data_IF_008015194768
#
_entry.id   IF_008015194768
#
_cell.length_a   1.000
_cell.length_b   1.000
_cell.length_c   1.000
_cell.angle_alpha   90.00
_cell.angle_beta   90.00
_cell.angle_gamma   90.00
#
_symmetry.space_group_name_H-M   'P 1'
#
loop_
_entity.id
_entity.type
_entity.pdbx_description
1 polymer ?
#
# COMPACT_ATOMS: atom_id res chain seq x y z
N UNK A 1 -5.32 22.21 5.39
CA UNK A 1 -5.32 22.76 6.95
C UNK A 1 -5.33 21.36 7.50
N UNK A 2 -4.63 22.01 8.72
CA UNK A 2 -4.56 20.98 10.08
C UNK A 2 -5.79 20.27 10.54
N UNK A 3 -5.53 19.52 11.55
CA UNK A 3 -6.94 18.79 11.97
C UNK A 3 -7.30 19.83 13.19
N UNK A 4 -8.32 20.04 13.73
CA UNK A 4 -8.63 20.67 14.53
C UNK A 4 -7.99 20.42 15.71
N UNK A 5 -7.82 21.29 16.87
CA UNK A 5 -7.19 20.59 18.44
C UNK A 5 -8.15 20.13 19.11
N UNK A 6 -7.48 18.96 19.43
CA UNK A 6 -8.02 17.79 20.18
C UNK A 6 -8.56 18.03 21.59
N UNK A 7 -9.74 17.31 22.13
CA UNK A 7 -9.98 17.75 23.29
C UNK A 7 -9.12 16.93 24.07
N UNK A 8 -9.03 17.13 25.73
CA UNK A 8 -8.18 16.13 26.59
C UNK A 8 -7.87 15.06 26.48
N UNK A 9 -6.81 13.92 26.16
CA UNK A 9 -6.53 12.58 25.25
C UNK A 9 -5.65 12.24 26.04
N UNK A 10 -5.34 10.81 26.01
CA UNK A 10 -4.43 10.13 26.39
C UNK A 10 -3.88 9.31 25.29
N UNK A 11 -3.15 8.91 24.91
CA UNK A 11 -2.50 8.19 24.31
C UNK A 11 -2.37 6.61 24.53
N UNK A 12 -2.94 5.70 23.60
CA UNK A 12 -3.23 4.01 24.22
C UNK A 12 -2.28 2.90 23.04
N UNK A 13 -2.40 3.31 22.48
CA UNK A 13 -1.31 2.28 20.94
C UNK A 13 -1.07 3.51 19.89
N UNK A 14 0.45 2.62 19.37
CA UNK A 14 0.26 3.28 18.49
C UNK A 14 0.65 2.14 16.97
N UNK A 15 -0.13 2.48 15.82
CA UNK A 15 0.25 1.65 15.02
C UNK A 15 1.20 2.53 13.86
N UNK A 16 2.30 1.88 13.37
CA UNK A 16 2.87 2.70 12.36
C UNK A 16 2.94 1.41 10.98
N UNK A 17 2.85 2.30 9.94
CA UNK A 17 2.95 1.35 8.87
C UNK A 17 4.05 2.17 7.90
N UNK A 18 5.32 1.46 7.70
CA UNK A 18 6.17 2.23 6.80
C UNK A 18 6.34 1.46 5.38
N UNK A 19 6.55 1.70 4.01
CA UNK A 19 6.38 1.66 2.95
C UNK A 19 7.84 2.15 2.19
N UNK A 20 9.40 1.26 2.08
CA UNK A 20 9.80 1.49 0.88
C UNK A 20 10.06 0.97 -0.58
N UNK A 21 10.31 1.73 -1.52
CA UNK A 21 10.27 1.34 -3.12
C UNK A 21 11.88 1.44 -3.15
N UNK A 22 12.18 0.22 -3.63
CA UNK A 22 13.46 0.18 -4.36
C UNK A 22 13.73 -0.16 -5.91
N UNK A 23 13.86 0.50 -7.08
CA UNK A 23 14.40 0.26 -8.07
C UNK A 23 15.32 -0.99 -8.17
N UNK A 24 15.60 -2.04 -8.98
CA UNK A 24 16.48 -3.53 -8.94
C UNK A 24 17.47 -3.05 -10.42
N UNK A 25 18.72 -3.45 -9.97
CA UNK A 25 19.70 -3.62 -11.29
C UNK A 25 18.90 -4.82 -12.53
N UNK A 26 18.18 -5.32 -11.70
CA UNK A 26 17.86 -6.05 -13.17
C UNK A 26 16.30 -6.00 -13.38
N UNK A 27 15.80 -4.74 -13.30
CA UNK A 27 14.71 -3.70 -14.12
C UNK A 27 13.12 -4.24 -13.00
N UNK A 28 13.50 -4.76 -12.19
CA UNK A 28 12.59 -5.23 -11.12
C UNK A 28 12.39 -4.58 -10.05
N UNK A 29 11.59 -4.03 -9.18
CA UNK A 29 11.54 -2.81 -8.07
C UNK A 29 10.82 -4.00 -6.81
N UNK A 30 11.41 -3.74 -5.80
CA UNK A 30 10.85 -4.05 -4.13
C UNK A 30 10.11 -3.22 -3.80
N UNK A 31 9.00 -3.56 -2.73
CA UNK A 31 8.05 -2.64 -2.51
C UNK A 31 8.15 -3.52 -0.64
N UNK A 32 8.99 -2.84 0.36
CA UNK A 32 9.57 -3.04 1.65
C UNK A 32 8.36 -2.68 2.52
N UNK A 33 7.13 -3.47 2.76
CA UNK A 33 6.37 -2.62 3.88
C UNK A 33 6.46 -3.51 5.58
N UNK A 34 6.04 -2.74 6.06
CA UNK A 34 6.40 -2.91 7.56
C UNK A 34 5.73 -2.32 8.49
N UNK A 35 4.79 -3.43 9.59
CA UNK A 35 3.37 -2.53 10.41
C UNK A 35 3.92 -3.11 11.62
N UNK A 36 4.27 -1.88 12.70
CA UNK A 36 4.28 -1.94 13.88
C UNK A 36 3.21 -1.33 15.10
N UNK A 37 3.00 -2.68 15.98
CA UNK A 37 2.10 -2.38 16.89
C UNK A 37 2.67 -2.30 18.64
N UNK A 38 2.55 -1.05 18.87
CA UNK A 38 2.89 -0.52 20.29
C UNK A 38 1.75 -0.51 21.29
N UNK A 39 1.82 -0.56 22.64
CA UNK A 39 0.66 -0.29 23.77
C UNK A 39 1.67 0.78 24.61
N UNK A 40 1.20 1.58 25.39
CA UNK A 40 1.36 2.29 25.49
C UNK A 40 1.58 1.83 27.76
N UNK A 41 0.82 0.73 27.49
CA UNK A 41 0.97 -0.02 28.83
C UNK A 41 1.13 -1.39 28.66
N UNK A 42 1.60 -2.97 29.94
CA UNK A 42 1.19 -3.84 30.25
C UNK A 42 0.15 -4.77 29.21
N UNK A 43 0.21 -5.53 28.47
CA UNK A 43 -0.90 -5.75 27.91
C UNK A 43 -1.08 -7.64 28.37
N UNK A 44 -2.21 -7.98 29.07
CA UNK A 44 -2.22 -9.56 29.67
C UNK A 44 -2.77 -10.12 28.28
N UNK A 45 -2.01 -11.23 27.72
CA UNK A 45 -2.24 -12.58 26.42
C UNK A 45 -2.29 -13.33 27.07
N UNK A 46 -2.67 -14.66 26.31
CA UNK A 46 -3.41 -16.25 26.63
C UNK A 46 -1.77 -16.56 26.52
N UNK A 47 -0.83 -16.22 26.22
CA UNK A 47 0.79 -16.16 25.88
C UNK A 47 1.66 -15.44 26.80
N UNK A 48 1.18 -14.34 27.61
CA UNK A 48 1.73 -13.89 28.70
C UNK A 48 1.65 -12.53 29.21
N UNK A 49 2.09 -11.89 29.60
CA UNK A 49 2.30 -10.40 29.86
C UNK A 49 3.33 -10.07 28.76
N UNK A 50 2.84 -8.81 27.89
CA UNK A 50 3.53 -8.06 27.02
C UNK A 50 4.22 -6.79 27.55
N UNK A 51 4.63 -6.38 28.35
CA UNK A 51 5.63 -4.72 28.53
C UNK A 51 4.63 -4.00 27.61
N UNK A 52 4.71 -2.46 28.00
CA UNK A 52 4.36 -1.20 27.55
C UNK A 52 5.14 -0.95 26.90
N UNK A 53 5.62 -0.09 25.82
CA UNK A 53 6.48 0.32 24.88
C UNK A 53 7.49 -0.88 24.13
N UNK A 54 7.11 -1.88 24.45
CA UNK A 54 7.50 -2.91 23.29
C UNK A 54 6.69 -2.84 21.89
N UNK A 55 7.58 -3.72 20.96
CA UNK A 55 6.02 -4.34 20.07
C UNK A 55 5.36 -5.53 20.47
N UNK A 56 4.33 -5.29 20.15
CA UNK A 56 3.33 -6.25 20.09
C UNK A 56 3.28 -6.89 18.87
N UNK A 57 3.19 -5.98 17.64
CA UNK A 57 3.55 -6.35 16.15
C UNK A 57 4.93 -5.84 15.81
N UNK A 58 5.32 -6.36 14.96
CA UNK A 58 7.07 -6.17 14.40
C UNK A 58 6.42 -7.34 12.63
N UNK A 59 5.81 -6.34 12.22
CA UNK A 59 5.64 -7.63 10.62
C UNK A 59 6.32 -7.19 9.38
N UNK A 60 6.52 -7.85 8.64
CA UNK A 60 7.16 -7.28 7.35
C UNK A 60 6.70 -7.98 6.09
N UNK A 61 6.50 -7.77 4.90
CA UNK A 61 6.30 -8.26 3.62
C UNK A 61 6.73 -7.23 2.80
N UNK A 62 7.70 -8.02 1.61
CA UNK A 62 8.61 -7.45 0.68
C UNK A 62 7.55 -8.16 -0.70
N UNK A 63 7.29 -7.42 -1.39
CA UNK A 63 6.72 -8.08 -3.07
C UNK A 63 8.00 -7.36 -3.71
N UNK A 64 8.53 -8.01 -4.96
CA UNK A 64 9.26 -7.57 -6.00
C UNK A 64 7.78 -8.13 -7.09
N UNK A 65 7.79 -5.94 -7.92
CA UNK A 65 6.81 -6.27 -8.82
C UNK A 65 7.83 -6.35 -10.23
N UNK A 66 7.19 -6.59 -11.82
CA UNK A 66 7.56 -6.44 -12.97
C UNK A 66 7.18 -4.64 -13.25
N UNK A 67 7.44 -4.47 -14.15
CA UNK A 67 6.98 -3.34 -14.57
C UNK A 67 5.25 -2.95 -15.20
N UNK A 68 4.79 -4.29 -15.08
CA UNK A 68 3.76 -4.46 -15.68
C UNK A 68 2.84 -4.07 -14.17
N UNK A 69 3.10 -4.13 -13.03
CA UNK A 69 3.19 -4.01 -12.00
C UNK A 69 2.31 -5.38 -11.49
N UNK A 70 2.86 -6.41 -11.71
CA UNK A 70 2.59 -7.46 -11.47
C UNK A 70 3.39 -8.27 -10.83
N UNK A 71 3.39 -8.78 -9.58
CA UNK A 71 3.90 -9.62 -8.59
C UNK A 71 4.94 -11.07 -9.01
N UNK A 72 6.22 -10.68 -9.15
CA UNK A 72 6.82 -12.11 -9.35
C UNK A 72 7.44 -12.94 -8.23
N UNK A 73 7.49 -11.82 -7.22
CA UNK A 73 7.98 -12.74 -6.09
C UNK A 73 7.84 -11.88 -4.53
N UNK A 74 6.87 -12.70 -3.26
CA UNK A 74 6.89 -12.40 -2.19
C UNK A 74 7.60 -12.87 -0.88
N UNK A 75 8.01 -11.89 0.30
CA UNK A 75 8.53 -12.73 1.15
C UNK A 75 7.80 -12.08 2.44
N UNK A 76 7.41 -12.93 3.39
CA UNK A 76 6.89 -12.03 4.89
C UNK A 76 7.69 -12.87 5.94
N UNK A 77 7.97 -11.86 6.88
CA UNK A 77 8.69 -11.77 8.12
C UNK A 77 8.00 -11.57 9.27
N UNK A 78 7.90 -12.27 10.21
CA UNK A 78 7.45 -11.43 12.10
C UNK A 78 8.34 -11.50 12.56
N UNK A 79 9.00 -10.33 13.25
CA UNK A 79 9.57 -10.56 14.30
C UNK A 79 9.39 -10.28 15.85
N UNK A 80 7.87 -9.37 15.66
CA UNK A 80 7.25 -9.78 16.75
C UNK A 80 6.13 -10.08 16.87
N UNK A 81 5.53 -11.05 17.85
CA UNK A 81 4.05 -11.45 17.77
C UNK A 81 3.61 -11.75 18.84
N UNK A 82 2.15 -11.90 18.89
CA UNK A 82 1.04 -11.97 20.28
C UNK A 82 1.51 -13.52 20.66
N UNK A 83 1.49 -14.20 19.84
CA UNK A 83 1.53 -16.02 20.01
C UNK A 83 2.95 -16.75 19.02
N UNK A 84 4.20 -16.60 19.61
CA UNK A 84 5.16 -16.91 19.29
C UNK A 84 5.01 -18.50 18.91
N UNK A 85 5.19 -18.77 17.84
CA UNK A 85 5.97 -20.33 16.95
C UNK A 85 4.07 -20.76 16.63
N UNK A 86 3.12 -19.92 16.71
CA UNK A 86 2.03 -19.95 15.97
C UNK A 86 1.70 -18.30 15.20
N UNK A 87 2.18 -17.35 15.08
CA UNK A 87 1.55 -16.33 14.35
C UNK A 87 2.64 -16.00 13.58
N UNK A 88 3.68 -16.59 13.78
CA UNK A 88 5.41 -16.21 13.19
C UNK A 88 5.19 -17.71 12.15
N UNK A 89 4.84 -18.60 11.72
CA UNK A 89 4.58 -19.46 10.84
C UNK A 89 3.57 -19.26 9.29
N UNK A 90 3.06 -18.19 9.48
CA UNK A 90 2.50 -17.52 7.95
C UNK A 90 3.03 -17.05 7.16
N UNK A 91 4.05 -16.47 7.63
CA UNK A 91 5.08 -15.58 6.35
C UNK A 91 5.03 -16.55 4.70
N UNK A 92 5.26 -18.21 4.87
CA UNK A 92 5.33 -18.57 3.63
C UNK A 92 4.16 -18.62 2.42
N UNK A 93 2.99 -18.29 3.37
CA UNK A 93 1.32 -18.05 2.94
C UNK A 93 1.56 -16.90 1.87
N UNK A 94 2.21 -16.14 1.91
CA UNK A 94 2.06 -15.24 1.45
C UNK A 94 3.07 -14.99 -0.40
N UNK A 95 3.75 -15.68 -0.26
CA UNK A 95 4.00 -16.42 -1.55
C UNK A 95 2.67 -16.40 -2.88
N UNK A 96 1.78 -16.67 -2.25
CA UNK A 96 0.46 -17.26 -3.36
C UNK A 96 -0.20 -15.14 -3.85
N UNK A 97 0.84 -14.11 -3.16
CA UNK A 97 0.64 -12.78 -3.74
C UNK A 97 0.85 -12.90 -5.34
N UNK A 98 2.30 -14.15 -5.80
CA UNK A 98 3.02 -14.31 -6.71
C UNK A 98 2.09 -14.37 -8.14
N UNK A 99 1.65 -13.72 -8.97
CA UNK A 99 0.74 -13.65 -10.25
C UNK A 99 -0.08 -12.58 -10.47
N UNK A 100 -0.51 -12.00 -8.68
CA UNK A 100 -1.44 -11.04 -8.68
C UNK A 100 -0.94 -9.52 -9.67
N UNK A 101 -1.78 -8.64 -10.57
CA UNK A 101 -1.63 -7.58 -10.59
C UNK A 101 -2.13 -6.37 -10.01
N UNK A 102 -1.31 -5.55 -9.17
CA UNK A 102 -1.70 -4.80 -8.44
C UNK A 102 -2.70 -3.38 -8.59
N UNK A 103 -2.56 -3.48 -10.03
CA UNK A 103 -4.08 -2.48 -11.12
C UNK A 103 -5.35 -3.40 -11.17
N UNK A 104 -5.07 -4.54 -10.91
CA UNK A 104 -6.07 -5.24 -11.52
C UNK A 104 -6.81 -6.30 -11.36
N UNK A 105 -7.79 -6.25 -10.12
CA UNK A 105 -8.52 -7.04 -9.24
C UNK A 105 -7.55 -7.74 -8.09
N UNK A 106 -6.81 -6.68 -7.72
CA UNK A 106 -6.03 -7.02 -7.27
C UNK A 106 -6.45 -7.32 -5.37
N UNK A 107 -7.29 -6.69 -5.01
CA UNK A 107 -8.04 -6.68 -3.96
C UNK A 107 -8.24 -7.99 -3.13
N UNK A 108 -9.36 -8.28 -4.59
CA UNK A 108 -10.21 -9.58 -4.58
C UNK A 108 -9.23 -10.89 -4.35
N UNK A 109 -8.22 -10.78 -5.24
CA UNK A 109 -7.03 -11.77 -5.15
C UNK A 109 -6.48 -11.83 -4.22
N UNK A 110 -6.29 -10.56 -3.49
CA UNK A 110 -5.77 -11.16 -2.02
C UNK A 110 -6.65 -11.89 -0.96
N UNK A 111 -8.10 -11.15 -1.17
CA UNK A 111 -9.28 -11.89 -0.25
C UNK A 111 -9.49 -13.30 -0.35
N UNK A 112 -9.57 -13.83 -1.90
CA UNK A 112 -9.76 -14.97 -2.39
C UNK A 112 -8.23 -16.13 -1.65
N UNK A 113 -7.26 -15.12 -1.82
CA UNK A 113 -6.03 -16.56 -1.31
C UNK A 113 -5.75 -16.40 0.13
N UNK A 114 -5.75 -15.31 0.76
CA UNK A 114 -4.82 -14.68 1.99
C UNK A 114 -5.95 -14.09 3.37
N UNK A 115 -7.59 -14.60 3.04
CA UNK A 115 -8.51 -13.99 4.08
C UNK A 115 -8.57 -14.84 5.24
N UNK A 116 -8.92 -14.37 6.19
CA UNK A 116 -9.62 -15.49 7.24
C UNK A 116 -8.22 -16.28 7.70
N UNK A 117 -8.61 -17.40 8.20
CA UNK A 117 -7.23 -18.51 8.73
C UNK A 117 -6.09 -18.88 7.32
N UNK A 118 -6.35 -18.45 6.11
CA UNK A 118 -5.50 -18.51 4.99
C UNK A 118 -4.65 -17.49 5.06
N UNK A 119 -4.21 -16.69 6.16
CA UNK A 119 -2.89 -15.18 6.11
C UNK A 119 -3.48 -14.44 7.53
N UNK A 120 -2.13 -13.54 7.74
CA UNK A 120 -2.62 -12.49 8.81
C UNK A 120 -3.20 -11.50 8.67
N UNK A 121 -4.28 -10.84 9.41
CA UNK A 121 -4.99 -9.78 9.53
C UNK A 121 -3.70 -8.72 9.00
N UNK A 122 -2.79 -8.59 9.85
CA UNK A 122 -1.73 -7.46 9.70
C UNK A 122 -0.91 -7.24 8.23
N UNK A 123 -0.69 -8.29 7.82
CA UNK A 123 0.28 -8.68 6.45
C UNK A 123 -0.40 -8.63 5.74
N UNK A 124 -2.15 -9.15 5.77
CA UNK A 124 -3.06 -8.73 4.55
C UNK A 124 -3.13 -7.37 4.51
N UNK A 125 -3.45 -6.65 5.88
CA UNK A 125 -3.14 -4.97 5.38
C UNK A 125 -2.12 -4.40 5.12
N UNK A 126 -0.87 -4.75 4.93
CA UNK A 126 0.01 -4.56 4.43
C UNK A 126 0.10 -4.74 2.69
N UNK A 127 -0.45 -5.75 2.47
CA UNK A 127 -0.29 -6.32 0.79
C UNK A 127 -2.05 -5.69 0.51
N UNK A 128 -2.81 -5.04 1.36
CA UNK A 128 -4.09 -4.28 0.14
C UNK A 128 -3.44 -2.61 0.39
N UNK A 129 -2.59 -2.43 0.82
CA UNK A 129 -2.00 -0.47 0.94
C UNK A 129 -0.87 -0.55 -0.29
N UNK A 130 -0.34 -1.49 -0.71
CA UNK A 130 1.04 -1.66 -1.87
C UNK A 130 0.11 -1.22 -3.32
N UNK A 131 -0.65 -1.15 -3.60
CA UNK A 131 -0.97 -0.59 -5.03
C UNK A 131 -0.63 0.62 -5.00
N UNK A 132 -1.17 1.41 -3.88
CA UNK A 132 -0.79 2.85 -4.11
C UNK A 132 1.10 3.48 -4.01
N UNK A 133 1.43 2.71 -3.12
CA UNK A 133 2.28 2.86 -2.80
C UNK A 133 3.60 2.53 -4.26
N UNK A 134 2.82 1.69 -5.03
CA UNK A 134 3.56 1.30 -6.01
C UNK A 134 3.44 2.55 -7.58
N UNK A 135 2.22 2.99 -7.65
CA UNK A 135 2.10 3.93 -8.61
C UNK A 135 2.60 5.08 -8.18
N UNK A 136 2.93 5.58 -6.40
CA UNK A 136 3.66 6.34 -6.22
C UNK A 136 4.99 6.09 -6.94
N UNK A 137 5.74 4.98 -6.46
CA UNK A 137 6.93 4.70 -6.85
C UNK A 137 7.26 4.94 -8.45
N UNK A 138 6.44 4.32 -9.06
CA UNK A 138 6.51 4.52 -10.44
C UNK A 138 6.24 5.79 -11.13
N UNK A 139 5.35 6.59 -10.84
CA UNK A 139 5.54 8.28 -11.27
C UNK A 139 6.95 8.69 -11.37
N UNK A 140 6.60 9.04 -12.59
CA UNK A 140 7.91 9.37 -13.52
C UNK A 140 9.45 8.91 -13.72
N UNK A 141 9.45 7.83 -13.18
CA UNK A 141 10.19 6.64 -13.04
C UNK A 141 9.62 6.12 -14.30
N UNK A 142 8.65 4.75 -14.61
CA UNK A 142 8.27 3.89 -15.05
C UNK A 142 7.39 4.39 -15.82
N UNK A 143 6.12 5.19 -15.08
CA UNK A 143 5.15 6.08 -15.67
C UNK A 143 5.07 7.43 -15.68
N UNK A 144 5.01 7.69 -17.20
CA UNK A 144 4.94 9.68 -17.28
C UNK A 144 3.26 9.88 -16.94
N UNK A 145 3.61 10.76 -15.77
CA UNK A 145 2.41 11.43 -15.42
C UNK A 145 1.98 12.90 -15.71
N UNK A 146 2.90 13.59 -16.80
CA UNK A 146 3.08 14.88 -17.00
C UNK A 146 2.29 14.72 -18.76
N UNK A 147 1.19 15.42 -19.02
CA UNK A 147 0.66 15.89 -20.18
C UNK A 147 1.77 17.02 -20.37
N UNK A 148 3.24 16.37 -21.85
CA UNK A 148 4.01 16.86 -21.92
C UNK A 148 3.29 18.05 -22.91
N UNK A 149 4.46 19.14 -23.78
CA UNK A 149 3.85 20.36 -24.48
C UNK A 149 4.19 19.50 -26.01
N UNK A 150 3.69 20.19 -26.98
CA UNK A 150 4.20 20.01 -28.75
C UNK A 150 4.17 17.75 -28.65
N UNK A 151 5.45 17.75 -29.39
CA UNK A 151 5.66 16.60 -29.57
C UNK A 151 5.86 15.51 -28.12
N UNK A 152 6.54 16.22 -27.34
CA UNK A 152 6.38 15.41 -25.89
C UNK A 152 5.41 14.78 -25.57
N UNK A 153 4.01 15.32 -25.98
CA UNK A 153 2.45 15.06 -25.36
C UNK A 153 2.35 13.45 -25.59
N UNK A 154 1.40 12.81 -24.36
CA UNK A 154 1.11 11.97 -24.59
C UNK A 154 0.09 11.42 -25.29
N UNK A 155 0.46 10.93 -26.59
CA UNK A 155 -0.39 9.50 -27.26
C UNK A 155 -2.12 9.63 -26.10
N UNK A 156 -1.85 9.03 -24.93
CA UNK A 156 -3.08 8.32 -24.69
C UNK A 156 -3.82 9.34 -23.19
N UNK A 157 -4.63 9.26 -22.68
CA UNK A 157 -4.94 10.11 -21.66
C UNK A 157 -4.17 9.22 -20.12
N UNK A 158 -3.57 10.54 -19.59
CA UNK A 158 -2.93 9.85 -18.24
C UNK A 158 -3.70 9.06 -17.01
N UNK A 159 -3.14 7.89 -16.70
CA UNK A 159 -3.71 7.04 -15.97
C UNK A 159 -4.41 7.46 -14.82
N UNK A 160 -3.85 8.68 -13.88
CA UNK A 160 -4.40 9.14 -12.67
C UNK A 160 -5.89 10.50 -12.97
N UNK A 161 -6.12 10.50 -13.99
CA UNK A 161 -7.92 11.41 -14.04
C UNK A 161 -8.66 10.23 -14.33
N UNK A 162 -9.64 10.36 -13.47
CA UNK A 162 -10.97 9.90 -12.52
C UNK A 162 -10.24 9.08 -11.90
N UNK A 163 -8.85 9.04 -11.38
CA UNK A 163 -8.44 8.04 -10.30
C UNK A 163 -8.24 8.35 -8.60
N UNK A 164 -8.56 10.26 -8.77
CA UNK A 164 -9.06 11.09 -7.54
C UNK A 164 -9.52 12.15 -7.84
N UNK A 165 -10.06 12.42 -6.18
CA UNK A 165 -11.55 13.59 -6.40
C UNK A 165 -10.83 14.86 -7.05
N UNK A 166 -9.23 15.19 -7.31
CA UNK A 166 -8.41 16.09 -7.61
C UNK A 166 -8.46 16.12 -9.01
N UNK A 167 -8.38 15.19 -9.70
CA UNK A 167 -8.62 14.96 -11.45
C UNK A 167 -9.59 14.29 -11.71
N UNK A 168 -10.67 14.51 -10.89
CA UNK A 168 -11.62 14.37 -12.04
C UNK A 168 -11.80 15.41 -13.18
N UNK A 169 -11.97 14.71 -14.48
CA UNK A 169 -12.20 15.33 -15.69
C UNK A 169 -13.04 16.65 -16.27
N UNK A 170 -14.02 16.75 -15.46
CA UNK A 170 -14.99 17.40 -14.93
C UNK A 170 -14.64 18.95 -13.85
N UNK A 171 -13.41 18.96 -13.39
CA UNK A 171 -12.95 19.30 -12.04
C UNK A 171 -11.67 20.12 -12.56
N UNK A 172 -11.64 21.30 -11.93
CA UNK A 172 -10.99 22.34 -11.83
C UNK A 172 -9.38 21.79 -11.90
N UNK A 173 -9.24 20.91 -11.35
CA UNK A 173 -7.56 20.15 -11.46
C UNK A 173 -7.29 20.06 -12.71
N UNK A 174 -8.30 19.08 -13.70
CA UNK A 174 -8.12 18.92 -14.89
C UNK A 174 -8.00 19.72 -15.78
N UNK A 175 -9.03 20.40 -15.64
CA UNK A 175 -8.70 22.02 -16.49
C UNK A 175 -7.57 22.82 -16.30
N UNK A 176 -6.90 22.71 -15.66
CA UNK A 176 -5.62 23.35 -14.97
C UNK A 176 -4.64 22.55 -15.13
N UNK A 177 -4.61 21.50 -15.51
CA UNK A 177 -3.34 20.61 -14.96
C UNK A 177 -2.79 19.64 -16.27
N UNK A 178 -4.12 19.62 -16.71
CA UNK A 178 -4.28 18.48 -18.18
C UNK A 178 -5.14 19.04 -19.07
N UNK A 179 -5.55 20.56 -19.28
CA UNK A 179 -6.95 20.74 -20.35
C UNK A 179 -7.03 20.18 -21.77
N UNK A 180 -6.00 19.55 -22.07
CA UNK A 180 -6.57 18.29 -23.57
C UNK A 180 -7.81 17.54 -23.07
N UNK A 181 -7.70 16.93 -21.71
CA UNK A 181 -8.59 15.62 -21.21
C UNK A 181 -10.05 16.33 -20.18
N UNK A 182 -10.17 17.45 -20.37
CA UNK A 182 -11.30 18.17 -19.49
C UNK A 182 -12.64 17.19 -20.36
N UNK A 183 -13.67 16.62 -19.18
CA UNK A 183 -14.71 16.68 -20.06
C UNK A 183 -15.79 17.70 -20.21
N UNK A 184 -16.39 17.48 -21.22
CA UNK A 184 -17.38 18.39 -21.87
C UNK A 184 -18.39 18.18 -19.93
N UNK A 185 -19.02 19.33 -19.68
CA UNK A 185 -20.29 19.27 -18.60
C UNK A 185 -21.17 18.85 -19.27
N UNK A 186 -21.72 17.85 -19.24
CA UNK A 186 -23.08 17.42 -19.62
C UNK A 186 -23.93 18.28 -18.63
N UNK A 187 -24.05 19.25 -19.56
CA UNK A 187 -25.24 20.00 -19.13
C UNK A 187 -26.51 19.32 -18.98
N UNK A 188 -27.16 18.58 -17.75
CA UNK A 188 -28.73 17.93 -17.40
C UNK A 188 -29.33 19.10 -17.64
#
# INVERSE_FOLDING_TARGET
>A
MPLSSPVSRALRHTRAIHIDAFARDDGLWDLDARITDVKVKDVTLASGVRPGGVFLHDLSLRITINRELTIVDAEAASDAVPYPGYCDTIGPAYKRLIGLNLMKGFRLGVKERLSGVLGCTHLTELANILPTAAIQAYANDVIKTRDGNGDDQLPDRPFQIDKCHALRADGPGVAKYYPRWVAALVNE
#
